data_IF_827321121825
#
_entry.id   IF_827321121825
#
_cell.length_a   1.000
_cell.length_b   1.000
_cell.length_c   1.000
_cell.angle_alpha   90.00
_cell.angle_beta   90.00
_cell.angle_gamma   90.00
#
_symmetry.space_group_name_H-M   'P 1'
#
loop_
_entity.id
_entity.type
_entity.pdbx_description
1 polymer ?
#
# COMPACT_ATOMS: atom_id res chain seq x y z
N UNK A 1 -39.64 10.11 65.67
CA UNK A 1 -40.21 11.09 64.44
C UNK A 1 -38.65 11.63 63.69
N UNK A 2 -37.44 11.84 64.52
CA UNK A 2 -36.36 12.53 63.83
C UNK A 2 -35.50 11.10 63.14
N UNK A 3 -35.38 10.20 63.83
CA UNK A 3 -35.16 8.93 63.01
C UNK A 3 -35.54 8.77 61.02
N UNK A 4 -36.40 8.81 60.99
CA UNK A 4 -37.33 8.74 59.66
C UNK A 4 -36.94 9.75 58.99
N UNK A 5 -36.70 11.44 59.55
CA UNK A 5 -36.70 12.18 58.52
C UNK A 5 -35.22 12.40 58.47
N UNK A 6 -34.30 11.84 58.86
CA UNK A 6 -32.98 11.57 58.66
C UNK A 6 -32.68 10.87 57.54
N UNK A 7 -33.17 9.44 57.63
CA UNK A 7 -33.30 8.62 56.55
C UNK A 7 -33.98 8.98 55.23
N UNK A 8 -35.18 9.93 55.37
CA UNK A 8 -35.78 10.25 53.98
C UNK A 8 -34.84 11.69 53.43
N UNK A 9 -33.81 12.50 54.10
CA UNK A 9 -32.66 12.90 53.67
C UNK A 9 -32.06 12.33 52.86
N UNK A 10 -31.39 11.62 53.77
CA UNK A 10 -29.80 10.79 53.04
C UNK A 10 -30.24 10.07 51.61
N UNK A 11 -31.73 9.23 51.57
CA UNK A 11 -32.40 8.68 50.58
C UNK A 11 -32.47 9.92 49.37
N UNK A 12 -33.24 10.78 49.72
CA UNK A 12 -33.41 12.69 48.62
C UNK A 12 -31.66 12.64 47.98
N UNK A 13 -30.57 12.50 49.07
CA UNK A 13 -29.18 12.82 48.53
C UNK A 13 -28.73 11.82 47.76
N UNK A 14 -28.70 9.97 48.21
CA UNK A 14 -27.88 9.60 47.38
C UNK A 14 -29.07 9.29 45.73
N UNK A 15 -30.65 9.78 45.87
CA UNK A 15 -31.39 10.30 44.70
C UNK A 15 -30.75 11.14 43.65
N UNK A 16 -29.97 12.37 44.46
CA UNK A 16 -29.35 13.68 43.59
C UNK A 16 -27.89 12.84 42.70
N UNK A 17 -27.37 12.65 44.23
CA UNK A 17 -26.01 11.71 43.93
C UNK A 17 -25.72 10.59 42.69
N UNK A 18 -27.14 9.81 42.35
CA UNK A 18 -27.10 8.97 41.61
C UNK A 18 -27.54 9.62 39.88
N UNK A 19 -28.37 11.03 40.25
CA UNK A 19 -29.01 11.35 38.96
C UNK A 19 -28.04 12.56 38.42
N UNK A 20 -26.72 13.12 39.27
CA UNK A 20 -25.59 13.58 38.82
C UNK A 20 -24.57 12.71 37.98
N UNK A 21 -24.71 11.06 38.71
CA UNK A 21 -23.81 10.00 38.11
C UNK A 21 -24.30 9.65 36.69
N UNK A 22 -25.42 9.32 36.36
CA UNK A 22 -25.89 9.47 35.34
C UNK A 22 -25.67 10.21 34.04
N UNK A 23 -25.54 11.64 34.68
CA UNK A 23 -25.30 12.85 33.77
C UNK A 23 -24.30 12.87 33.22
N UNK A 24 -23.22 12.49 34.22
CA UNK A 24 -21.74 12.89 34.12
C UNK A 24 -21.14 11.69 32.77
N UNK A 25 -21.96 10.12 33.41
CA UNK A 25 -21.64 8.96 32.64
C UNK A 25 -21.78 9.59 31.36
N UNK A 26 -23.57 10.05 30.58
CA UNK A 26 -23.65 10.19 29.26
C UNK A 26 -22.85 10.89 28.95
N UNK A 27 -22.41 12.45 29.57
CA UNK A 27 -21.62 13.24 28.99
C UNK A 27 -20.00 12.54 28.83
N UNK A 28 -19.41 11.81 29.50
CA UNK A 28 -18.33 10.89 29.53
C UNK A 28 -18.39 9.80 28.26
N UNK A 29 -19.20 9.29 28.32
CA UNK A 29 -19.49 8.15 26.73
C UNK A 29 -19.54 8.64 25.75
N UNK A 30 -20.26 10.63 25.54
CA UNK A 30 -20.43 11.52 24.23
C UNK A 30 -19.29 11.55 23.59
N UNK A 31 -18.65 11.57 24.69
CA UNK A 31 -16.98 12.25 24.46
C UNK A 31 -15.71 11.02 24.59
N UNK A 32 -16.13 10.13 24.71
CA UNK A 32 -15.73 8.69 24.29
C UNK A 32 -16.07 8.43 22.66
N UNK A 33 -16.99 8.43 22.66
CA UNK A 33 -17.72 8.22 21.18
C UNK A 33 -16.85 9.09 20.27
N UNK A 34 -16.80 10.58 20.42
CA UNK A 34 -16.06 10.94 19.70
C UNK A 34 -14.67 11.19 19.22
N UNK A 35 -14.16 11.25 20.81
CA UNK A 35 -12.50 11.16 20.60
C UNK A 35 -12.38 9.37 19.89
N UNK A 36 -13.33 8.21 19.90
CA UNK A 36 -13.07 7.12 19.13
C UNK A 36 -13.03 7.60 17.49
N UNK A 37 -14.08 8.29 17.44
CA UNK A 37 -14.34 8.82 15.95
C UNK A 37 -13.53 9.26 15.22
N UNK A 38 -12.84 10.16 16.14
CA UNK A 38 -11.72 10.94 15.12
C UNK A 38 -10.32 10.16 15.14
N UNK A 39 -9.77 9.48 16.17
CA UNK A 39 -9.11 8.79 16.15
C UNK A 39 -9.02 6.92 15.01
N UNK A 40 -10.41 6.81 14.53
CA UNK A 40 -10.76 6.28 13.51
C UNK A 40 -10.86 6.93 12.20
N UNK A 41 -11.02 8.19 12.39
CA UNK A 41 -11.01 8.86 10.81
C UNK A 41 -9.14 9.08 10.52
N UNK A 42 -8.49 9.54 11.67
CA UNK A 42 -7.00 10.14 11.51
C UNK A 42 -6.26 8.75 11.26
N UNK A 43 -6.89 7.48 11.81
CA UNK A 43 -6.18 6.02 11.48
C UNK A 43 -6.63 6.33 9.91
N UNK A 44 -7.61 5.90 9.66
CA UNK A 44 -8.13 5.69 8.01
C UNK A 44 -6.92 7.11 7.35
N UNK A 45 -7.48 8.09 7.10
CA UNK A 45 -6.47 9.10 6.99
C UNK A 45 -4.94 8.92 6.70
N UNK A 46 -4.49 8.36 7.87
CA UNK A 46 -3.16 8.25 7.17
C UNK A 46 -2.33 6.67 6.81
N UNK A 47 -3.63 5.62 6.94
CA UNK A 47 -3.24 4.31 5.63
C UNK A 47 -3.31 4.78 4.65
N UNK A 48 -4.16 5.70 4.63
CA UNK A 48 -4.76 6.31 3.04
C UNK A 48 -3.49 6.85 2.00
N UNK A 49 -3.07 7.59 3.29
CA UNK A 49 -1.57 8.33 2.94
C UNK A 49 -0.53 7.33 2.18
N UNK A 50 -0.32 6.58 3.59
CA UNK A 50 0.93 5.50 3.69
C UNK A 50 0.92 4.47 2.43
N UNK A 51 -0.62 4.03 1.68
CA UNK A 51 -1.44 2.80 1.07
C UNK A 51 -0.62 4.18 -0.65
N UNK A 52 -1.03 4.85 -0.37
CA UNK A 52 -0.90 5.88 -1.76
C UNK A 52 0.29 5.96 -1.80
N UNK A 53 1.75 6.55 -1.18
CA UNK A 53 2.84 6.15 -1.25
C UNK A 53 3.66 5.21 -1.58
N UNK A 54 3.46 4.41 -1.03
CA UNK A 54 3.42 2.72 -1.14
C UNK A 54 3.11 2.09 -2.83
N UNK A 55 1.80 2.99 -3.52
CA UNK A 55 1.62 2.53 -4.45
C UNK A 55 2.49 3.09 -5.57
N UNK A 56 2.46 4.70 -5.03
CA UNK A 56 3.71 5.28 -5.61
C UNK A 56 5.11 4.54 -6.40
N UNK A 57 5.90 4.50 -4.91
CA UNK A 57 6.81 3.71 -4.82
C UNK A 57 7.05 2.62 -5.69
N UNK A 58 6.00 1.55 -5.61
CA UNK A 58 5.90 0.35 -6.54
C UNK A 58 5.73 0.78 -7.96
N UNK A 59 5.21 1.93 -8.20
CA UNK A 59 4.84 1.51 -9.56
C UNK A 59 6.50 2.35 -10.61
N UNK A 60 6.73 3.61 -9.61
CA UNK A 60 8.60 3.81 -9.49
C UNK A 60 9.57 2.54 -9.96
N UNK A 61 9.65 1.72 -9.06
CA UNK A 61 10.17 0.44 -9.00
C UNK A 61 10.24 -0.38 -10.40
N UNK A 62 8.68 -0.76 -10.43
CA UNK A 62 8.12 -0.89 -11.67
C UNK A 62 8.37 -0.80 -12.82
N UNK A 63 8.94 0.66 -13.28
CA UNK A 63 8.96 0.85 -14.18
C UNK A 63 10.40 1.14 -14.36
N UNK A 64 11.38 1.33 -13.27
CA UNK A 64 12.77 1.10 -13.11
C UNK A 64 13.30 -0.09 -13.66
N UNK A 65 12.86 -1.08 -13.09
CA UNK A 65 12.94 -2.80 -13.76
C UNK A 65 12.56 -2.92 -14.96
N UNK A 66 11.35 -2.21 -15.54
CA UNK A 66 11.60 -2.42 -16.77
C UNK A 66 12.22 -1.76 -17.45
N UNK A 67 12.82 -0.80 -17.28
CA UNK A 67 13.96 -0.58 -18.17
C UNK A 67 15.05 -0.28 -18.10
N UNK A 68 15.54 -1.26 -17.03
CA UNK A 68 17.00 -2.14 -16.88
C UNK A 68 16.60 -2.91 -17.71
N UNK A 69 15.61 -3.82 -17.35
CA UNK A 69 15.12 -4.76 -18.45
C UNK A 69 15.25 -5.05 -20.15
N UNK A 70 14.62 -3.88 -20.54
CA UNK A 70 14.31 -3.55 -21.81
C UNK A 70 15.91 -2.99 -22.05
N UNK A 71 16.80 -2.21 -21.55
CA UNK A 71 18.37 -2.22 -21.58
C UNK A 71 18.59 -3.33 -21.81
N UNK A 72 19.13 -4.24 -21.13
CA UNK A 72 19.61 -5.50 -20.84
C UNK A 72 19.08 -6.59 -22.10
N UNK A 73 18.04 -7.06 -22.59
CA UNK A 73 17.41 -7.25 -23.54
C UNK A 73 18.21 -6.63 -24.85
N UNK A 74 17.85 -5.46 -25.16
CA UNK A 74 18.73 -4.53 -25.91
C UNK A 74 19.92 -4.99 -26.27
N UNK A 75 20.77 -4.87 -25.78
CA UNK A 75 22.27 -5.43 -25.00
C UNK A 75 22.39 -6.64 -26.07
N UNK A 76 21.67 -7.26 -25.31
CA UNK A 76 21.97 -8.75 -25.73
C UNK A 76 21.43 -9.48 -27.13
N UNK A 77 20.54 -8.91 -27.20
CA UNK A 77 19.64 -8.77 -28.56
C UNK A 77 20.80 -8.12 -29.89
N UNK A 78 21.03 -7.06 -29.17
CA UNK A 78 22.09 -6.36 -30.46
C UNK A 78 23.41 -7.43 -30.27
N UNK A 79 24.13 -8.30 -29.81
CA UNK A 79 25.08 -8.70 -29.76
C UNK A 79 24.61 -10.22 -30.50
N UNK A 80 23.65 -10.67 -30.22
CA UNK A 80 22.86 -11.83 -30.50
C UNK A 80 23.38 -12.05 -32.37
N UNK A 81 22.89 -10.26 -32.61
CA UNK A 81 22.52 -10.40 -34.12
C UNK A 81 24.23 -10.27 -34.21
N UNK A 82 24.99 -9.57 -33.92
CA UNK A 82 26.25 -9.31 -34.60
C UNK A 82 26.86 -10.62 -34.56
N UNK A 83 26.67 -11.31 -34.15
CA UNK A 83 27.47 -12.94 -34.11
C UNK A 83 26.47 -13.58 -34.74
N UNK A 84 25.22 -13.74 -35.29
CA UNK A 84 24.50 -14.47 -35.86
C UNK A 84 25.09 -13.47 -37.41
N UNK A 85 25.46 -12.25 -38.11
CA UNK A 85 25.89 -11.19 -39.22
C UNK A 85 27.25 -12.03 -39.30
N UNK A 86 28.20 -11.92 -38.30
CA UNK A 86 29.86 -12.64 -38.64
C UNK A 86 29.35 -14.02 -38.80
N UNK A 87 28.86 -14.89 -38.21
CA UNK A 87 29.18 -16.35 -38.57
C UNK A 87 28.08 -16.57 -39.98
N UNK A 88 27.04 -15.69 -40.13
CA UNK A 88 26.56 -15.78 -42.10
C UNK A 88 27.54 -15.25 -42.81
N UNK A 89 28.23 -14.25 -42.54
CA UNK A 89 29.18 -13.59 -43.46
C UNK A 89 30.38 -15.03 -43.81
N UNK A 90 30.74 -15.19 -42.45
CA UNK A 90 31.86 -16.17 -43.20
C UNK A 90 31.30 -17.65 -43.61
N UNK A 91 30.41 -17.52 -43.49
CA UNK A 91 29.80 -19.05 -44.85
C UNK A 91 29.35 -18.34 -46.34
N UNK A 92 29.59 -17.09 -46.69
CA UNK A 92 28.91 -16.81 -48.20
C UNK A 92 29.87 -17.49 -48.90
N UNK A 93 30.99 -16.93 -48.65
CA UNK A 93 32.10 -18.00 -49.94
C UNK A 93 32.13 -19.53 -50.00
N UNK A 94 31.98 -20.00 -48.55
CA UNK A 94 31.87 -21.27 -49.37
C UNK A 94 30.28 -21.66 -49.40
N UNK A 95 29.31 -20.99 -49.57
CA UNK A 95 28.06 -21.31 -50.03
C UNK A 95 28.10 -21.04 -51.18
N UNK A 96 28.77 -19.74 -52.10
CA UNK A 96 28.71 -19.39 -53.31
C UNK A 96 29.86 -20.04 -54.22
N UNK A 97 30.88 -21.02 -53.41
CA UNK A 97 31.81 -21.79 -54.26
C UNK A 97 31.11 -23.06 -54.58
N UNK A 98 29.83 -23.91 -53.51
CA UNK A 98 29.20 -24.98 -53.60
C UNK A 98 28.01 -24.59 -54.81
N UNK A 99 27.56 -23.12 -54.61
CA UNK A 99 26.39 -23.14 -56.14
C UNK A 99 27.16 -23.01 -57.46
N UNK A 100 28.39 -22.53 -57.48
CA UNK A 100 29.20 -22.48 -58.74
C UNK A 100 29.58 -23.84 -58.70
N UNK A 101 29.90 -25.11 -58.29
CA UNK A 101 30.78 -26.49 -58.76
C UNK A 101 29.44 -27.32 -59.08
N UNK A 102 28.03 -26.90 -58.45
CA UNK A 102 26.72 -27.20 -58.93
C UNK A 102 25.99 -27.12 -60.16
N UNK A 103 26.49 -25.36 -60.49
CA UNK A 103 25.95 -25.25 -61.84
C UNK A 103 26.65 -25.86 -63.35
N UNK A 104 28.09 -25.63 -63.14
CA UNK A 104 29.02 -26.11 -64.05
C UNK A 104 29.13 -27.50 -63.88
#
# INVERSE_FOLDING_TARGET
MTTISEAITTIKKAENDADKLIEDTNELKSERIEEARSKSKEIIAKSKEEASAEAENMAVEAETKAKKEALHISNTTSEEVRVTKSTAMNKVDEAADLIVKSIL
#
